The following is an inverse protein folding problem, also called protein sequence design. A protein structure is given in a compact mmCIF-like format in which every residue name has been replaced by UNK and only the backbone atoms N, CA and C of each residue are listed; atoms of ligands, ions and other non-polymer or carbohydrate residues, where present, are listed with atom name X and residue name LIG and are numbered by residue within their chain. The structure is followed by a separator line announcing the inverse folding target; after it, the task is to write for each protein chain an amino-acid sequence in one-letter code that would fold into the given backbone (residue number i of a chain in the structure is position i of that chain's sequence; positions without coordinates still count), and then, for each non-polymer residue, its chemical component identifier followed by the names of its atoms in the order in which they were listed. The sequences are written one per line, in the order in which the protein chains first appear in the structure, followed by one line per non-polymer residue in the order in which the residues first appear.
data_IF_056737133327
#
_entry.id   IF_056737133327
#
_cell.length_a   1.000
_cell.length_b   1.000
_cell.length_c   1.000
_cell.angle_alpha   90.00
_cell.angle_beta   90.00
_cell.angle_gamma   90.00
#
_symmetry.space_group_name_H-M   'P 1'
#
loop_
_entity.id
_entity.type
_entity.pdbx_description
1 polymer ?
#
# COMPACT_ATOMS: atom_id res chain seq x y z
N UNK A 1 -2.48 4.22 16.40
CA UNK A 1 -2.94 4.59 15.02
C UNK A 1 -2.26 3.77 13.90
N UNK A 2 -3.12 3.33 13.12
CA UNK A 2 -1.84 2.46 11.95
C UNK A 2 -1.49 3.36 10.74
N UNK A 3 -0.99 3.46 10.10
CA UNK A 3 -0.49 4.16 8.83
C UNK A 3 -0.50 3.50 7.83
N UNK A 4 -1.05 3.10 6.52
CA UNK A 4 -0.59 2.12 5.65
C UNK A 4 -0.71 3.01 4.66
N UNK A 5 0.99 2.79 4.11
CA UNK A 5 1.11 3.49 2.45
C UNK A 5 1.01 2.53 1.58
N UNK A 6 0.33 3.00 0.05
CA UNK A 6 0.75 2.03 -0.67
C UNK A 6 1.33 2.88 -1.82
N UNK A 7 2.16 2.11 -2.43
CA UNK A 7 3.38 2.32 -2.84
C UNK A 7 2.61 2.00 -4.62
N UNK A 8 2.78 3.07 -5.29
CA UNK A 8 1.95 3.27 -6.70
C UNK A 8 2.85 3.75 -7.77
N UNK A 9 2.59 3.30 -8.96
CA UNK A 9 3.42 4.50 -9.86
C UNK A 9 1.94 4.44 -11.15
N UNK A 10 2.23 5.80 -11.79
CA UNK A 10 0.87 6.47 -12.61
C UNK A 10 0.59 5.56 -13.23
N UNK A 11 2.09 4.42 -14.46
CA UNK A 11 1.84 4.13 -15.18
C UNK A 11 1.28 1.90 -14.67
N UNK A 12 1.09 2.21 -13.58
CA UNK A 12 0.59 0.58 -12.86
C UNK A 12 -0.92 0.46 -12.71
N UNK A 13 -1.30 -0.44 -13.37
CA UNK A 13 -2.92 -0.82 -13.77
C UNK A 13 -3.47 -1.03 -12.23
N UNK A 14 -2.40 -2.12 -11.73
CA UNK A 14 -2.63 -2.85 -10.71
C UNK A 14 -2.67 -1.83 -9.45
N UNK A 15 -1.96 -0.78 -9.31
CA UNK A 15 -2.10 0.20 -7.94
C UNK A 15 -3.42 0.82 -7.89
N UNK A 16 -4.09 0.94 -9.04
CA UNK A 16 -5.61 1.20 -8.87
C UNK A 16 -6.48 0.00 -8.37
N UNK A 17 -6.56 -0.99 -8.57
CA UNK A 17 -6.91 -2.13 -7.95
C UNK A 17 -6.87 -3.02 -6.45
N UNK A 18 -5.36 -2.19 -6.31
CA UNK A 18 -5.26 -2.46 -5.14
C UNK A 18 -5.61 -1.46 -4.10
N UNK A 19 -5.48 -0.33 -4.51
CA UNK A 19 -6.38 1.05 -3.81
C UNK A 19 -7.13 0.88 -3.14
N UNK A 20 -8.15 0.19 -4.33
CA UNK A 20 -10.03 0.30 -4.12
C UNK A 20 -10.11 -1.02 -3.33
N UNK A 21 -9.20 -2.36 -3.29
CA UNK A 21 -9.71 -3.13 -2.47
C UNK A 21 -9.15 -3.31 -1.27
N UNK A 22 -7.86 -2.21 -0.77
CA UNK A 22 -7.72 -1.90 0.65
C UNK A 22 -8.65 -0.66 1.23
N UNK A 23 -8.85 -0.07 0.43
CA UNK A 23 -9.45 1.21 1.03
C UNK A 23 -10.55 1.04 1.81
N UNK A 24 -11.48 0.06 2.00
CA UNK A 24 -12.64 -0.09 3.11
C UNK A 24 -12.29 -0.88 4.21
N UNK A 25 -11.08 -1.69 4.21
CA UNK A 25 -10.25 -2.15 5.07
C UNK A 25 -9.65 -1.27 5.88
N UNK A 26 -8.73 -0.74 5.59
CA UNK A 26 -8.00 0.61 6.04
C UNK A 26 -9.07 1.37 6.68
N UNK A 27 -10.10 1.82 6.44
CA UNK A 27 -11.16 2.73 6.83
C UNK A 27 -11.91 2.17 8.15
N UNK A 28 -12.11 0.68 7.81
CA UNK A 28 -12.80 0.25 8.81
C UNK A 28 -12.07 0.14 9.76
N UNK A 29 -10.63 0.17 9.71
CA UNK A 29 -9.87 -0.16 11.22
C UNK A 29 -9.22 1.13 12.03
N UNK A 30 -10.00 1.86 11.01
CA UNK A 30 -9.75 3.45 12.12
C UNK A 30 -8.52 3.63 11.31
N UNK A 31 -7.67 3.41 10.22
CA UNK A 31 -6.00 3.89 10.08
C UNK A 31 -6.40 4.88 8.85
N UNK A 32 -5.23 5.35 8.82
CA UNK A 32 -4.89 6.40 7.66
C UNK A 32 -3.99 4.96 6.31
N UNK A 33 -4.87 5.85 5.39
CA UNK A 33 -4.39 5.17 3.75
C UNK A 33 -3.56 6.48 3.08
N UNK A 34 -2.22 5.84 2.69
CA UNK A 34 -1.47 7.42 1.94
C UNK A 34 -0.87 7.00 0.68
N UNK A 35 -1.43 7.37 -0.27
CA UNK A 35 -0.25 7.24 -1.87
C UNK A 35 0.93 7.48 -1.79
N UNK A 36 1.72 6.60 -2.01
CA UNK A 36 3.03 7.88 -2.37
C UNK A 36 3.52 7.02 -3.59
N UNK A 37 3.98 8.10 -4.47
CA UNK A 37 4.17 7.62 -6.00
C UNK A 37 5.81 8.03 -5.92
N UNK A 38 6.20 6.32 -6.54
CA UNK A 38 7.53 6.39 -6.39
C UNK A 38 8.50 6.72 -7.59
N UNK A 39 7.71 7.19 -8.36
CA UNK A 39 8.39 8.10 -9.63
C UNK A 39 8.59 9.35 -8.75
N UNK A 40 7.94 10.04 -7.54
CA UNK A 40 8.45 11.37 -7.36
C UNK A 40 9.87 11.25 -5.89
N UNK A 41 10.35 10.18 -5.99
CA UNK A 41 10.80 10.38 -4.72
C UNK A 41 12.06 9.01 -5.25
N UNK A 42 13.28 9.62 -5.35
CA UNK A 42 14.49 8.49 -5.66
C UNK A 42 15.00 7.23 -4.92
N UNK A 43 14.25 7.66 -3.69
CA UNK A 43 14.72 6.23 -2.45
C UNK A 43 13.58 5.38 -2.65
N UNK A 44 11.93 6.10 -2.90
CA UNK A 44 10.75 5.07 -2.78
C UNK A 44 10.94 4.04 -4.03
N UNK A 45 11.60 4.71 -5.54
CA UNK A 45 11.88 4.09 -6.61
C UNK A 45 12.80 3.23 -6.20
N UNK A 46 13.93 3.27 -5.88
CA UNK A 46 14.68 2.13 -5.43
C UNK A 46 14.78 1.03 -5.00
N UNK A 47 13.66 1.30 -3.66
CA UNK A 47 13.60 0.17 -2.66
C UNK A 47 12.19 -0.05 -3.49
N UNK A 48 11.60 0.48 -4.00
CA UNK A 48 9.74 -0.40 -4.28
C UNK A 48 9.57 -0.14 -6.30
N UNK A 49 9.89 0.44 -6.78
CA UNK A 49 9.49 0.94 -7.87
C UNK A 49 9.67 -0.75 -9.12
N UNK A 50 10.22 -2.02 -8.36
CA UNK A 50 10.12 -3.24 -9.24
C UNK A 50 9.10 -3.47 -9.12
N UNK A 51 8.70 -3.28 -7.45
CA UNK A 51 7.78 -4.78 -6.84
C UNK A 51 6.02 -3.40 -6.68
N UNK A 52 6.12 -2.41 -7.40
CA UNK A 52 4.44 -1.73 -6.98
C UNK A 52 3.45 -2.43 -8.00
N UNK A 53 1.97 -2.58 -6.75
CA UNK A 53 1.90 -1.73 -5.87
C UNK A 53 2.64 -2.60 -4.88
N UNK A 54 3.05 -1.58 -3.97
CA UNK A 54 3.33 -2.34 -2.17
C UNK A 54 2.81 -1.67 -1.11
N UNK A 55 2.50 -2.49 0.12
CA UNK A 55 1.75 -2.43 0.68
C UNK A 55 2.55 -2.36 1.79
N UNK A 56 2.59 -1.28 2.52
CA UNK A 56 3.85 -0.68 3.32
C UNK A 56 2.57 -0.55 5.10
N UNK A 57 2.42 -1.28 5.79
CA UNK A 57 2.00 -1.13 7.40
C UNK A 57 2.69 -0.64 8.18
N UNK A 58 3.07 1.04 8.79
CA UNK A 58 3.59 1.07 10.17
C UNK A 58 4.95 1.46 9.63
N UNK A 59 5.37 1.45 8.63
CA UNK A 59 7.05 1.45 7.96
C UNK A 59 7.56 0.41 7.41
N UNK A 60 6.81 -1.12 7.30
CA UNK A 60 7.09 -2.24 7.35
C UNK A 60 6.60 -3.07 6.20
N UNK A 61 7.09 -3.36 5.09
CA UNK A 61 6.42 -3.84 3.79
C UNK A 61 5.87 -5.27 4.27
N UNK A 62 4.15 -4.59 4.06
CA UNK A 62 3.56 -5.95 4.57
C UNK A 62 3.12 -6.98 2.73
N UNK A 63 2.89 -6.69 1.98
CA UNK A 63 2.83 -6.94 0.73
C UNK A 63 2.92 -6.56 -0.31
N UNK A 64 3.03 -6.95 -1.72
CA UNK A 64 3.27 -6.68 -2.95
C UNK A 64 2.73 -7.92 -4.03
N UNK A 65 1.93 -6.50 -5.01
CA UNK A 65 1.14 -7.16 -6.15
C UNK A 65 -0.49 -7.78 -5.69
N UNK A 66 -0.48 -8.58 -4.55
CA UNK A 66 -1.48 -8.95 -4.17
C UNK A 66 -1.41 -8.50 -2.58
N UNK A 67 -2.78 -8.42 -2.34
CA UNK A 67 -3.05 -8.14 -0.84
C UNK A 67 -4.18 -9.54 -0.38
N UNK A 68 -4.08 -10.19 0.56
CA UNK A 68 -5.32 -11.10 1.68
C UNK A 68 -6.21 -9.82 2.06
N UNK A 69 -7.12 -9.88 1.77
CA UNK A 69 -7.64 -8.83 3.11
C UNK A 69 -7.94 -9.00 4.24
N UNK A 70 -7.92 -10.46 5.27
CA UNK A 70 -8.25 -10.94 5.98
C UNK A 70 -6.63 -10.62 6.97
N UNK A 71 -5.42 -10.86 6.04
CA UNK A 71 -4.31 -10.48 6.81
C UNK A 71 -4.21 -9.05 6.74
N UNK A 72 -4.71 -8.46 6.05
CA UNK A 72 -4.32 -7.01 6.15
C UNK A 72 -5.56 -6.31 7.35
N UNK A 73 -6.72 -6.91 7.66
CA UNK A 73 -7.68 -6.45 8.58
C UNK A 73 -6.95 -6.66 10.18
N UNK A 74 -6.32 -8.18 9.99
CA UNK A 74 -5.67 -8.53 10.78
C UNK A 74 -4.15 -7.64 11.41
N UNK A 75 -3.17 -7.35 10.48
CA UNK A 75 -2.35 -6.71 10.63
C UNK A 75 -3.09 -5.20 11.25
N UNK A 76 -4.20 -4.78 11.18
CA UNK A 76 -4.34 -3.22 11.97
C UNK A 76 -5.25 -3.47 12.58
N UNK A 77 -5.37 -4.48 13.51
CA UNK A 77 -5.96 -5.03 14.64
C UNK A 77 -5.35 -4.23 16.00
#
# INVERSE_FOLDING_TARGET
MHVVELMVRESCGSCSRISKQIAPIVAAAGADLVHRDVDSDLELSAEYGDRVPVVVVDGEEFACWEVDNDELAEALL
#
